data_IF_278503668683
#
_entry.id   IF_278503668683
#
_cell.length_a   1.000
_cell.length_b   1.000
_cell.length_c   1.000
_cell.angle_alpha   90.00
_cell.angle_beta   90.00
_cell.angle_gamma   90.00
#
_symmetry.space_group_name_H-M   'P 1'
#
loop_
_entity.id
_entity.type
_entity.pdbx_description
1 polymer ?
#
# COMPACT_ATOMS: atom_id res chain seq x y z
N UNK A 1 10.01 -37.85 16.48
CA UNK A 1 8.80 -38.44 16.88
C UNK A 1 7.10 -37.86 17.01
N UNK A 2 6.44 -38.99 17.20
CA UNK A 2 4.97 -38.98 16.34
C UNK A 2 4.07 -38.28 17.27
N UNK A 3 4.55 -38.18 18.64
CA UNK A 3 3.26 -37.73 19.82
C UNK A 3 4.24 -37.58 21.19
N UNK A 4 3.98 -36.43 22.00
CA UNK A 4 4.90 -36.07 22.71
C UNK A 4 4.26 -36.88 23.92
N UNK A 5 5.36 -37.17 25.01
CA UNK A 5 4.80 -37.95 26.16
C UNK A 5 4.25 -37.52 26.76
N UNK A 6 2.67 -38.30 27.46
CA UNK A 6 2.07 -37.72 28.50
C UNK A 6 2.42 -36.93 29.75
N UNK A 7 3.32 -37.45 30.25
CA UNK A 7 4.47 -36.90 31.43
C UNK A 7 4.87 -35.61 30.91
N UNK A 8 4.92 -35.02 29.96
CA UNK A 8 5.21 -33.65 29.61
C UNK A 8 4.57 -32.76 30.43
N UNK A 9 2.93 -33.27 30.22
CA UNK A 9 1.97 -32.76 30.52
C UNK A 9 1.78 -32.55 32.66
N UNK A 10 2.71 -33.52 33.19
CA UNK A 10 2.99 -32.88 34.58
C UNK A 10 3.84 -32.11 35.28
N UNK A 11 4.45 -31.27 33.86
CA UNK A 11 5.80 -30.07 34.19
C UNK A 11 4.86 -28.73 34.73
N UNK A 12 4.05 -28.86 35.86
CA UNK A 12 3.28 -27.77 36.44
C UNK A 12 4.16 -26.14 36.01
N UNK A 13 5.17 -26.32 36.22
CA UNK A 13 6.42 -25.21 36.32
C UNK A 13 6.64 -24.50 35.01
N UNK A 14 6.37 -25.18 33.77
CA UNK A 14 6.88 -24.82 32.46
C UNK A 14 6.14 -23.49 32.25
N UNK A 15 6.86 -22.33 31.76
CA UNK A 15 6.28 -21.39 31.34
C UNK A 15 6.82 -21.24 29.73
N UNK A 16 7.23 -21.76 28.86
CA UNK A 16 8.18 -21.57 27.39
C UNK A 16 7.73 -22.88 27.17
N UNK A 17 7.33 -23.51 26.21
CA UNK A 17 7.84 -24.77 25.55
C UNK A 17 7.90 -24.61 23.67
N UNK A 18 9.13 -24.96 23.42
CA UNK A 18 9.41 -24.89 21.99
C UNK A 18 9.80 -26.24 21.39
N UNK A 19 8.95 -26.55 20.13
CA UNK A 19 8.85 -28.03 19.62
C UNK A 19 8.30 -27.80 17.88
N UNK A 20 9.47 -26.38 17.50
CA UNK A 20 9.34 -25.98 16.36
C UNK A 20 10.47 -26.67 15.56
N UNK A 21 9.91 -27.04 14.69
CA UNK A 21 10.64 -28.07 13.24
C UNK A 21 10.30 -29.28 13.80
N UNK A 22 9.89 -29.92 14.72
CA UNK A 22 9.01 -31.56 14.89
C UNK A 22 8.26 -32.28 13.51
N UNK A 23 8.94 -32.16 12.81
CA UNK A 23 7.94 -32.38 11.71
C UNK A 23 7.23 -33.60 11.76
N UNK A 24 7.45 -34.39 12.19
CA UNK A 24 6.93 -35.56 12.58
C UNK A 24 5.71 -35.52 13.53
N UNK A 25 5.73 -35.06 14.59
CA UNK A 25 4.54 -34.64 15.26
C UNK A 25 3.32 -34.23 14.72
N UNK A 26 2.52 -35.39 15.35
CA UNK A 26 1.46 -35.88 14.86
C UNK A 26 0.15 -34.91 15.46
N UNK A 27 0.09 -35.13 16.99
CA UNK A 27 -0.89 -34.75 17.78
C UNK A 27 -0.29 -34.32 19.27
N UNK A 28 -0.53 -33.62 19.85
CA UNK A 28 0.04 -33.40 21.70
C UNK A 28 -1.20 -34.12 22.29
N UNK A 29 -0.54 -34.65 23.54
CA UNK A 29 -1.75 -35.70 24.69
C UNK A 29 -2.29 -34.87 24.42
N UNK A 30 -3.81 -35.78 25.15
CA UNK A 30 -5.02 -35.00 25.35
C UNK A 30 -5.48 -34.50 26.98
N UNK A 31 -4.13 -34.69 27.56
CA UNK A 31 -3.93 -34.02 28.95
C UNK A 31 -2.44 -32.83 28.75
N UNK A 32 -2.54 -31.97 27.64
CA UNK A 32 -2.15 -31.00 27.45
C UNK A 32 -1.86 -29.96 28.06
N UNK A 33 -3.59 -29.29 28.33
CA UNK A 33 -4.33 -28.43 29.47
C UNK A 33 -3.54 -28.32 30.53
N UNK A 34 -2.79 -29.32 30.93
CA UNK A 34 -2.53 -29.23 32.39
C UNK A 34 -1.41 -28.70 32.67
N UNK A 35 -0.75 -28.12 31.94
CA UNK A 35 0.66 -26.69 31.54
C UNK A 35 -0.28 -25.47 32.08
N UNK A 36 -0.37 -25.64 33.25
CA UNK A 36 -1.49 -24.42 33.83
C UNK A 36 -0.66 -23.20 33.99
N UNK A 37 0.90 -23.63 33.75
CA UNK A 37 1.75 -22.22 33.75
C UNK A 37 2.47 -21.63 32.43
N UNK A 38 1.84 -22.25 31.36
CA UNK A 38 2.84 -22.33 30.12
C UNK A 38 2.05 -20.83 29.49
N UNK A 39 3.43 -19.80 29.29
CA UNK A 39 3.01 -18.65 28.74
C UNK A 39 3.09 -18.44 27.24
N UNK A 40 3.86 -19.56 26.81
CA UNK A 40 4.70 -19.26 25.62
C UNK A 40 4.61 -20.96 24.73
N UNK A 41 4.25 -20.93 24.17
CA UNK A 41 4.27 -22.51 23.04
C UNK A 41 4.57 -21.85 21.30
N UNK A 42 5.19 -22.94 20.85
CA UNK A 42 5.95 -22.94 19.39
C UNK A 42 5.71 -23.75 19.14
N UNK A 43 5.16 -24.38 17.85
CA UNK A 43 4.84 -25.55 17.31
C UNK A 43 5.23 -25.18 15.54
N UNK A 44 5.59 -24.29 15.37
CA UNK A 44 6.09 -24.19 14.05
C UNK A 44 6.70 -24.97 13.35
N UNK A 45 6.43 -25.24 11.72
CA UNK A 45 7.09 -26.00 11.47
C UNK A 45 6.79 -27.67 11.49
N UNK A 46 5.70 -27.87 13.04
CA UNK A 46 5.36 -29.47 12.83
C UNK A 46 4.40 -29.65 11.71
N UNK A 47 4.83 -29.77 10.70
CA UNK A 47 4.22 -30.23 9.00
C UNK A 47 3.05 -31.08 9.27
N UNK A 48 3.04 -31.99 10.33
CA UNK A 48 2.47 -33.46 10.41
C UNK A 48 1.22 -33.25 11.11
N UNK A 49 1.27 -31.76 12.16
CA UNK A 49 0.35 -31.60 13.05
C UNK A 49 -1.23 -31.63 12.66
N UNK A 50 -2.00 -32.53 12.99
CA UNK A 50 -3.40 -32.90 12.63
C UNK A 50 -4.31 -31.91 13.50
N UNK A 51 -4.14 -32.01 14.73
CA UNK A 51 -4.98 -31.18 15.53
C UNK A 51 -4.76 -30.80 16.99
N UNK A 52 -5.02 -29.84 17.53
CA UNK A 52 -4.92 -29.68 18.88
C UNK A 52 -5.86 -30.60 20.04
N UNK A 53 -5.59 -30.82 21.06
CA UNK A 53 -6.35 -31.70 21.95
C UNK A 53 -7.72 -30.57 22.61
N UNK A 54 -8.62 -31.47 23.33
CA UNK A 54 -9.59 -30.23 23.65
C UNK A 54 -9.22 -29.48 25.22
N UNK A 55 -8.28 -30.17 25.36
CA UNK A 55 -7.80 -29.49 27.06
C UNK A 55 -7.06 -28.19 26.62
N UNK A 56 -6.51 -27.99 25.48
CA UNK A 56 -5.45 -26.98 25.22
C UNK A 56 -6.23 -25.61 25.30
N UNK A 57 -7.78 -25.60 25.31
CA UNK A 57 -7.97 -23.95 25.70
C UNK A 57 -8.33 -24.16 27.30
N UNK A 58 -7.73 -25.16 27.83
CA UNK A 58 -7.23 -24.65 29.37
C UNK A 58 -6.03 -24.09 30.18
N UNK A 59 -5.69 -23.41 29.21
CA UNK A 59 -4.37 -23.08 29.14
C UNK A 59 -4.28 -21.40 29.31
N UNK A 60 -4.93 -21.42 30.29
CA UNK A 60 -5.22 -19.82 30.72
C UNK A 60 -4.81 -18.69 31.23
N UNK A 61 -3.12 -19.32 30.97
CA UNK A 61 -1.67 -17.91 31.35
C UNK A 61 -1.16 -18.30 29.96
N UNK A 62 -1.73 -18.73 28.68
CA UNK A 62 -1.10 -18.73 27.43
C UNK A 62 -1.24 -17.57 27.19
N UNK A 63 -0.50 -16.60 26.15
CA UNK A 63 0.12 -15.60 25.79
C UNK A 63 0.56 -15.49 24.35
N UNK A 64 1.21 -16.69 23.96
CA UNK A 64 1.74 -16.38 22.42
C UNK A 64 1.44 -18.24 22.06
N UNK A 65 1.18 -17.99 20.75
CA UNK A 65 1.06 -19.08 20.30
C UNK A 65 1.97 -19.00 18.60
N UNK A 66 2.64 -20.03 18.35
CA UNK A 66 3.10 -20.39 16.72
C UNK A 66 2.83 -21.41 16.48
N UNK A 67 2.02 -21.55 15.49
CA UNK A 67 1.58 -23.14 14.21
C UNK A 67 2.03 -22.77 12.72
N UNK A 68 2.93 -21.89 12.33
CA UNK A 68 2.78 -21.09 11.19
C UNK A 68 4.04 -22.84 10.78
N UNK A 69 3.30 -22.82 9.42
CA UNK A 69 4.24 -24.25 8.77
C UNK A 69 3.48 -25.42 9.07
N UNK A 70 2.22 -25.46 10.42
CA UNK A 70 1.56 -26.55 10.34
C UNK A 70 0.90 -27.18 9.47
N UNK A 71 1.40 -27.23 8.18
CA UNK A 71 -0.06 -27.55 6.76
C UNK A 71 -0.66 -28.98 6.75
N UNK A 72 -0.45 -29.86 8.15
CA UNK A 72 -1.63 -30.63 8.35
C UNK A 72 -2.88 -30.48 9.29
N UNK A 73 -2.63 -28.76 9.63
CA UNK A 73 -3.78 -28.67 10.48
C UNK A 73 -5.14 -28.62 10.09
N UNK A 74 -5.60 -29.41 10.71
CA UNK A 74 -7.15 -29.40 9.50
C UNK A 74 -8.38 -28.62 10.68
N UNK A 75 -8.33 -28.66 11.75
CA UNK A 75 -9.03 -27.50 12.73
C UNK A 75 -8.62 -27.26 13.85
N UNK A 76 -8.89 -26.24 14.28
CA UNK A 76 -8.27 -25.68 16.19
C UNK A 76 -9.97 -26.56 17.00
N UNK A 77 -9.43 -27.10 18.08
CA UNK A 77 -10.17 -27.66 19.46
C UNK A 77 -11.31 -26.05 19.51
N UNK A 78 -12.58 -26.75 19.97
CA UNK A 78 -14.07 -25.54 20.05
C UNK A 78 -13.67 -24.88 22.08
N UNK A 79 -12.74 -25.91 22.34
CA UNK A 79 -12.37 -24.96 23.44
C UNK A 79 -10.72 -23.64 23.20
N UNK A 80 -10.72 -23.83 21.78
CA UNK A 80 -9.50 -22.72 21.54
C UNK A 80 -9.59 -21.45 21.98
N UNK A 81 -11.03 -20.51 21.99
CA UNK A 81 -11.46 -19.64 22.66
C UNK A 81 -11.55 -19.37 23.95
N UNK A 82 -11.01 -20.67 24.79
CA UNK A 82 -10.95 -20.44 26.32
C UNK A 82 -9.70 -19.57 26.88
N UNK A 83 -8.67 -19.33 26.10
CA UNK A 83 -7.25 -18.71 25.61
C UNK A 83 -7.15 -17.13 26.01
N UNK A 84 -7.97 -17.07 27.30
CA UNK A 84 -8.35 -15.36 27.19
C UNK A 84 -7.62 -14.39 27.47
N UNK A 85 -6.16 -14.90 27.82
CA UNK A 85 -4.83 -14.18 28.18
C UNK A 85 -3.86 -14.06 26.94
N UNK A 86 -4.49 -14.83 25.51
CA UNK A 86 -3.71 -15.04 24.50
C UNK A 86 -3.92 -13.52 23.32
N UNK A 87 -2.40 -13.14 23.06
CA UNK A 87 -2.10 -11.49 22.68
C UNK A 87 -1.22 -11.54 21.13
N UNK A 88 -0.96 -13.03 20.93
CA UNK A 88 -0.48 -13.64 19.78
C UNK A 88 -0.70 -14.60 19.01
N UNK A 89 -1.15 -14.72 18.21
CA UNK A 89 -1.28 -16.40 17.45
C UNK A 89 -0.78 -15.95 15.55
N UNK A 90 0.29 -16.66 15.59
CA UNK A 90 0.64 -17.00 14.16
C UNK A 90 0.23 -18.46 13.49
N UNK A 91 -0.81 -18.81 12.57
CA UNK A 91 -1.72 -19.26 12.25
C UNK A 91 -0.80 -19.51 10.30
N UNK A 92 0.23 -18.47 10.06
CA UNK A 92 0.38 -18.60 8.74
C UNK A 92 1.01 -20.03 8.21
N UNK A 93 0.98 -20.44 6.73
CA UNK A 93 0.73 -21.73 6.51
C UNK A 93 0.42 -22.69 6.50
N UNK A 94 -1.05 -22.01 7.41
CA UNK A 94 -1.84 -23.69 7.78
C UNK A 94 -2.70 -23.71 6.66
N UNK A 95 -1.95 -24.35 5.26
CA UNK A 95 -3.01 -24.27 4.59
C UNK A 95 -4.23 -25.15 4.02
N UNK A 96 -4.43 -26.52 5.30
CA UNK A 96 -5.58 -27.20 5.38
C UNK A 96 -6.40 -26.97 6.54
N UNK A 97 -6.04 -26.16 7.15
CA UNK A 97 -7.21 -25.26 7.98
C UNK A 97 -8.71 -24.80 7.50
N UNK A 98 -9.34 -25.44 7.67
CA UNK A 98 -11.22 -25.79 7.20
C UNK A 98 -11.92 -24.44 7.90
N UNK A 99 -11.46 -24.21 9.20
CA UNK A 99 -12.46 -23.30 9.39
C UNK A 99 -11.76 -22.98 11.44
N UNK A 100 -11.93 -21.34 11.25
CA UNK A 100 -11.71 -21.29 12.37
C UNK A 100 -13.38 -21.70 13.55
N UNK A 101 -13.44 -22.16 15.03
CA UNK A 101 -14.20 -22.29 15.67
C UNK A 101 -14.94 -21.06 15.73
N UNK A 102 -15.91 -21.43 16.50
CA UNK A 102 -17.04 -21.03 17.18
C UNK A 102 -16.62 -19.79 18.23
N UNK A 103 -15.96 -20.70 19.47
CA UNK A 103 -14.97 -19.75 20.07
C UNK A 103 -14.29 -18.43 19.77
N UNK A 104 -13.35 -18.43 18.74
CA UNK A 104 -12.70 -17.63 18.10
C UNK A 104 -12.40 -16.49 18.52
N UNK A 105 -13.71 -15.73 18.34
CA UNK A 105 -14.27 -14.53 18.34
C UNK A 105 -14.08 -14.23 20.16
N UNK A 106 -14.39 -14.93 21.26
CA UNK A 106 -14.08 -15.14 22.47
C UNK A 106 -12.70 -14.57 22.65
N UNK A 107 -11.72 -14.55 21.62
CA UNK A 107 -10.15 -14.10 22.28
C UNK A 107 -9.46 -12.29 22.09
N UNK A 108 -10.40 -11.72 23.31
CA UNK A 108 -10.41 -10.46 23.18
C UNK A 108 -9.54 -9.53 23.49
N UNK A 109 -8.59 -10.50 23.84
CA UNK A 109 -6.92 -9.95 24.16
C UNK A 109 -6.02 -9.91 22.71
N UNK A 110 -6.55 -10.79 21.89
CA UNK A 110 -5.85 -10.87 20.78
C UNK A 110 -5.24 -9.29 20.29
N UNK A 111 -4.10 -9.66 19.95
CA UNK A 111 -3.31 -7.94 19.17
C UNK A 111 -2.91 -8.17 17.57
N UNK A 112 -2.80 -9.38 18.05
CA UNK A 112 -1.81 -9.72 16.77
C UNK A 112 -1.97 -11.14 15.96
N UNK A 113 -2.31 -11.45 14.91
CA UNK A 113 -3.02 -12.31 13.86
C UNK A 113 -2.75 -12.75 12.57
N UNK A 114 -1.98 -13.65 12.27
CA UNK A 114 -1.13 -14.10 11.36
C UNK A 114 -2.23 -15.29 11.06
N UNK A 115 -2.45 -15.42 9.77
CA UNK A 115 -3.72 -16.45 9.06
C UNK A 115 -3.04 -15.98 7.45
N UNK A 116 -2.00 -15.54 7.00
CA UNK A 116 -1.62 -15.46 5.84
C UNK A 116 -1.42 -17.16 5.06
N UNK A 117 -1.35 -17.36 3.65
CA UNK A 117 -1.60 -18.68 3.14
C UNK A 117 -3.23 -19.85 4.10
N UNK A 118 -3.67 -19.15 4.35
CA UNK A 118 -5.09 -20.04 4.76
C UNK A 118 -5.69 -19.83 3.30
N UNK A 119 -6.38 -21.10 3.17
CA UNK A 119 -6.69 -21.03 2.16
C UNK A 119 -8.45 -21.35 2.04
N UNK A 120 -9.24 -21.83 3.50
CA UNK A 120 -10.58 -21.87 3.30
C UNK A 120 -11.32 -20.68 3.30
N UNK A 121 -10.86 -20.01 4.39
CA UNK A 121 -11.63 -18.79 5.00
C UNK A 121 -12.82 -18.96 5.13
N UNK A 122 -13.00 -20.05 5.69
CA UNK A 122 -15.01 -20.48 6.63
C UNK A 122 -14.12 -20.05 7.56
N UNK A 123 -15.39 -19.46 8.29
CA UNK A 123 -15.19 -19.08 10.26
C UNK A 123 -14.55 -17.53 10.07
N UNK A 124 -14.79 -16.95 8.96
CA UNK A 124 -14.00 -15.01 8.76
C UNK A 124 -14.57 -14.31 9.70
N UNK A 125 -16.53 -14.55 9.78
CA UNK A 125 -17.19 -13.92 10.36
C UNK A 125 -16.43 -13.39 12.45
N UNK A 126 -16.37 -14.93 12.49
CA UNK A 126 -15.47 -14.79 14.09
C UNK A 126 -14.62 -14.06 14.58
N UNK A 127 -13.97 -13.86 13.62
CA UNK A 127 -13.02 -12.58 13.55
C UNK A 127 -13.26 -11.16 14.12
N UNK A 128 -14.94 -11.17 13.65
CA UNK A 128 -15.07 -9.58 14.38
C UNK A 128 -15.43 -9.40 15.87
N UNK A 129 -15.06 -10.80 16.34
CA UNK A 129 -15.27 -10.55 17.86
C UNK A 129 -13.76 -10.24 18.40
N UNK A 130 -13.13 -10.13 17.68
CA UNK A 130 -11.54 -9.24 18.18
C UNK A 130 -11.14 -8.60 18.08
N UNK A 131 -12.13 -7.56 18.86
CA UNK A 131 -11.67 -5.77 19.04
C UNK A 131 -10.54 -5.15 19.29
N UNK A 132 -10.06 -5.66 19.80
CA UNK A 132 -8.77 -5.59 20.71
C UNK A 132 -7.47 -6.07 19.24
N UNK A 133 -7.80 -6.34 18.57
CA UNK A 133 -6.86 -6.96 17.02
C UNK A 133 -6.05 -5.25 16.30
N UNK A 134 -4.58 -5.65 16.30
CA UNK A 134 -4.04 -4.59 16.01
C UNK A 134 -3.29 -4.50 14.75
N UNK A 135 -2.76 -6.42 14.67
CA UNK A 135 -2.43 -6.69 13.18
C UNK A 135 -2.87 -7.85 12.41
N UNK A 136 -3.82 -7.83 11.28
CA UNK A 136 -4.36 -8.88 10.91
C UNK A 136 -3.41 -8.81 9.67
N UNK A 137 -3.30 -10.09 9.18
CA UNK A 137 -2.70 -10.43 7.68
C UNK A 137 -3.41 -12.26 7.49
N UNK A 138 -4.13 -11.51 6.13
CA UNK A 138 -5.27 -12.50 5.58
C UNK A 138 -4.22 -12.56 4.21
N UNK A 139 -3.28 -12.49 3.95
CA UNK A 139 -2.38 -12.62 2.46
C UNK A 139 -2.65 -13.98 2.16
N UNK A 140 -3.31 -14.19 0.95
CA UNK A 140 -3.13 -15.91 0.30
C UNK A 140 -3.00 -16.07 -1.22
N UNK A 141 -2.16 -16.76 -1.77
CA UNK A 141 -1.68 -16.31 -2.79
C UNK A 141 -2.62 -17.16 -4.10
N UNK A 142 -3.47 -18.22 -3.05
CA UNK A 142 -4.07 -18.88 -4.07
C UNK A 142 -5.05 -19.08 -4.06
N UNK A 143 -6.24 -17.70 -3.93
CA UNK A 143 -7.49 -17.52 -3.44
C UNK A 143 -7.87 -17.47 -5.36
N UNK A 144 -7.71 -18.04 -6.54
CA UNK A 144 -8.77 -18.06 -7.54
C UNK A 144 -9.91 -19.00 -7.85
N UNK A 145 -10.17 -19.91 -6.82
CA UNK A 145 -11.49 -20.48 -6.76
C UNK A 145 -12.73 -19.58 -6.48
N UNK A 146 -13.93 -19.78 -7.12
CA UNK A 146 -14.99 -18.84 -7.02
C UNK A 146 -15.87 -19.49 -5.79
N UNK A 147 -15.45 -20.67 -5.44
CA UNK A 147 -16.15 -20.97 -4.23
C UNK A 147 -16.08 -20.25 -2.38
N UNK A 148 -14.75 -19.39 -2.86
CA UNK A 148 -14.32 -18.83 -1.68
C UNK A 148 -14.83 -17.73 -1.44
N UNK A 149 -15.82 -16.88 -2.50
CA UNK A 149 -16.36 -15.50 -2.61
C UNK A 149 -17.16 -15.33 -1.89
N UNK A 150 -17.93 -16.35 -1.13
CA UNK A 150 -19.33 -16.78 -0.40
C UNK A 150 -18.92 -16.14 1.10
N UNK A 151 -17.80 -16.81 1.68
CA UNK A 151 -17.03 -16.29 2.96
C UNK A 151 -16.52 -15.29 2.82
N UNK A 152 -15.67 -14.66 1.78
CA UNK A 152 -14.89 -13.31 1.89
C UNK A 152 -15.77 -11.95 1.67
N UNK A 153 -17.12 -11.94 1.26
CA UNK A 153 -18.20 -11.01 0.59
C UNK A 153 -18.39 -10.69 2.10
N UNK A 154 -18.58 -11.38 3.20
CA UNK A 154 -18.74 -10.68 4.69
C UNK A 154 -17.59 -10.01 5.23
N UNK A 155 -16.53 -10.36 5.20
CA UNK A 155 -15.18 -9.96 5.55
C UNK A 155 -15.30 -7.92 5.62
N UNK A 156 -15.70 -7.49 4.58
CA UNK A 156 -16.44 -6.03 4.87
C UNK A 156 -16.96 -5.98 6.66
N UNK A 157 -18.03 -6.53 6.40
CA UNK A 157 -18.85 -6.97 7.68
C UNK A 157 -17.57 -7.09 9.38
N UNK A 158 -16.98 -7.97 9.01
CA UNK A 158 -16.01 -8.26 9.91
C UNK A 158 -14.83 -6.91 10.08
N UNK A 159 -14.07 -6.38 9.35
CA UNK A 159 -13.12 -5.39 9.21
C UNK A 159 -13.47 -3.88 9.48
N UNK A 160 -14.90 -3.57 9.51
CA UNK A 160 -15.66 -2.29 10.59
C UNK A 160 -15.86 -2.76 12.03
N UNK A 161 -15.43 -3.70 12.28
CA UNK A 161 -15.27 -3.69 13.79
C UNK A 161 -14.07 -4.05 14.60
N UNK A 162 -13.34 -3.35 14.22
CA UNK A 162 -12.00 -3.96 14.25
C UNK A 162 -10.96 -2.96 14.44
N UNK A 163 -11.72 -1.92 14.98
CA UNK A 163 -11.49 -0.14 14.76
C UNK A 163 -9.92 -0.11 15.28
N UNK A 164 -9.31 -0.74 16.19
CA UNK A 164 -7.90 -0.70 16.69
C UNK A 164 -6.92 -1.41 16.00
N UNK A 165 -7.22 -1.74 14.62
CA UNK A 165 -6.60 -2.35 13.63
C UNK A 165 -5.70 -1.66 12.94
N UNK A 166 -4.18 -1.40 12.95
CA UNK A 166 -2.88 -0.89 12.57
C UNK A 166 -2.48 -1.13 11.67
N UNK A 167 -2.27 -2.94 11.20
CA UNK A 167 -1.83 -3.49 10.00
C UNK A 167 -3.07 -4.37 9.62
N UNK A 168 -2.93 -3.96 8.51
CA UNK A 168 -4.17 -4.77 7.53
C UNK A 168 -3.14 -5.23 6.18
N UNK A 169 -3.12 -6.83 5.99
CA UNK A 169 -2.74 -7.15 4.70
C UNK A 169 -3.54 -8.05 4.05
N UNK A 170 -4.33 -7.76 2.77
CA UNK A 170 -5.40 -8.32 2.20
C UNK A 170 -4.43 -8.35 1.32
N UNK A 171 -3.02 -8.77 0.56
CA UNK A 171 -2.12 -8.78 -0.44
C UNK A 171 -3.20 -10.47 -1.43
N UNK A 172 -3.21 -10.30 -2.37
CA UNK A 172 -4.07 -11.69 -3.32
C UNK A 172 -5.23 -11.99 -2.55
N UNK A 173 -5.82 -11.96 -1.57
CA UNK A 173 -7.07 -12.41 -0.67
C UNK A 173 -8.01 -11.94 -1.05
N UNK A 174 -8.16 -10.52 -2.39
CA UNK A 174 -9.61 -10.21 -3.12
C UNK A 174 -9.67 -10.23 -4.39
N UNK A 175 -8.80 -11.41 -4.88
CA UNK A 175 -9.10 -11.69 -6.06
C UNK A 175 -10.58 -12.44 -6.58
N UNK A 176 -11.13 -13.30 -5.76
CA UNK A 176 -12.34 -14.17 -5.83
C UNK A 176 -13.45 -13.13 -5.89
N UNK A 177 -13.45 -11.90 -5.27
CA UNK A 177 -14.44 -11.04 -5.31
C UNK A 177 -14.26 -10.66 -6.43
N UNK A 178 -12.95 -9.84 -6.77
CA UNK A 178 -13.00 -8.39 -7.76
C UNK A 178 -12.58 -9.43 -9.24
N UNK A 179 -12.61 -10.29 -9.35
CA UNK A 179 -12.70 -11.06 -10.77
C UNK A 179 -14.34 -10.96 -11.28
N UNK A 180 -15.65 -10.62 -10.53
CA UNK A 180 -17.11 -10.69 -10.42
C UNK A 180 -17.61 -9.43 -10.57
N UNK A 181 -16.78 -8.43 -9.81
CA UNK A 181 -17.11 -6.80 -9.61
C UNK A 181 -17.00 -5.58 -10.55
N UNK A 182 -17.59 -4.90 -10.81
CA UNK A 182 -17.23 -3.87 -11.24
C UNK A 182 -16.32 -2.82 -10.92
N UNK A 183 -15.74 -2.14 -11.43
CA UNK A 183 -14.86 -1.02 -11.16
C UNK A 183 -15.46 -0.23 -9.76
N UNK A 184 -16.76 0.27 -9.71
CA UNK A 184 -17.38 1.15 -8.95
C UNK A 184 -17.66 -0.14 -7.64
N UNK A 185 -17.86 -0.94 -8.24
CA UNK A 185 -18.24 -2.21 -6.74
C UNK A 185 -17.17 -2.26 -6.33
N UNK A 186 -16.13 -3.08 -6.77
CA UNK A 186 -14.62 -3.05 -6.16
C UNK A 186 -14.02 -1.79 -5.33
N UNK A 187 -14.59 -0.72 -5.89
CA UNK A 187 -14.25 0.95 -4.80
C UNK A 187 -15.30 0.70 -3.41
N UNK A 188 -16.16 0.70 -3.28
CA UNK A 188 -17.32 0.41 -2.82
C UNK A 188 -17.13 -0.82 -1.59
N UNK A 189 -16.33 -1.98 -2.30
CA UNK A 189 -16.13 -2.64 -1.15
C UNK A 189 -14.92 -2.35 -0.41
N UNK A 190 -13.91 -1.97 -1.07
CA UNK A 190 -12.82 -1.53 -0.25
C UNK A 190 -13.39 -0.28 1.10
N UNK A 191 -13.86 0.50 0.29
CA UNK A 191 -14.18 1.52 0.89
C UNK A 191 -14.97 0.84 2.39
N UNK A 192 -15.82 -0.28 2.38
CA UNK A 192 -16.77 -0.76 3.38
C UNK A 192 -15.87 -1.65 4.11
N UNK A 193 -14.64 -2.21 3.80
CA UNK A 193 -13.60 -2.74 4.40
C UNK A 193 -12.18 -1.69 5.34
N UNK A 194 -11.87 -0.62 4.36
CA UNK A 194 -11.65 0.14 5.55
C UNK A 194 -12.75 1.25 6.27
N UNK A 195 -14.09 1.54 6.10
CA UNK A 195 -14.79 2.44 6.67
C UNK A 195 -14.63 1.97 8.40
N UNK A 196 -14.22 2.74 9.25
CA UNK A 196 -13.90 3.01 10.74
C UNK A 196 -12.59 2.89 10.87
N UNK A 197 -11.89 2.16 9.47
CA UNK A 197 -10.50 1.40 10.85
C UNK A 197 -9.59 3.17 10.50
N UNK A 198 -9.78 3.47 11.58
CA UNK A 198 -9.24 5.24 11.75
C UNK A 198 -7.45 4.85 12.27
N UNK A 199 -7.41 4.07 13.31
CA UNK A 199 -5.85 3.91 13.14
C UNK A 199 -5.11 2.90 12.53
N UNK A 200 -5.63 2.37 11.06
CA UNK A 200 -4.95 2.19 10.15
C UNK A 200 -3.59 2.41 9.70
N UNK A 201 -2.61 2.05 9.92
CA UNK A 201 -1.33 2.60 9.40
C UNK A 201 -0.77 2.07 8.40
N UNK A 202 -1.03 0.42 7.94
CA UNK A 202 -0.32 -0.32 7.06
C UNK A 202 -1.49 -0.71 6.29
N UNK A 203 -1.86 -0.72 5.20
CA UNK A 203 -2.38 -1.39 4.44
C UNK A 203 -2.09 -2.49 3.04
N UNK A 204 -1.81 -3.11 2.83
CA UNK A 204 -1.50 -4.22 1.91
C UNK A 204 -2.22 -4.60 0.87
N UNK A 205 -2.72 -4.20 0.04
CA UNK A 205 -3.28 -4.59 -0.97
C UNK A 205 -2.78 -5.34 -2.37
N UNK A 206 -1.19 -5.74 -2.33
CA UNK A 206 -0.98 -6.04 -3.26
C UNK A 206 -1.34 -7.26 -4.30
N UNK A 207 -0.89 -7.35 -5.52
CA UNK A 207 -1.38 -8.94 -6.30
C UNK A 207 -3.05 -8.53 -5.92
N UNK A 208 -3.64 -8.09 -5.72
CA UNK A 208 -5.43 -8.61 -6.19
C UNK A 208 -5.24 -7.66 -7.56
N UNK A 209 -5.42 -8.47 -8.93
CA UNK A 209 -4.70 -8.65 -9.78
C UNK A 209 -6.55 -7.69 -10.87
N UNK A 210 -7.29 -7.88 -10.28
CA UNK A 210 -8.53 -7.32 -10.48
C UNK A 210 -9.22 -6.37 -9.81
N UNK A 211 -8.20 -5.48 -9.27
CA UNK A 211 -8.31 -4.12 -8.28
C UNK A 211 -7.80 -2.99 -9.60
N UNK A 212 -9.15 -2.69 -9.81
CA UNK A 212 -9.50 -1.59 -10.89
C UNK A 212 -9.28 -0.36 -10.45
N UNK A 213 -9.60 -0.15 -9.43
CA UNK A 213 -9.74 1.16 -8.85
C UNK A 213 -9.63 1.60 -7.51
N UNK A 214 -9.71 2.41 -6.94
CA UNK A 214 -9.55 2.51 -5.22
C UNK A 214 -10.23 3.52 -4.88
N UNK A 215 -11.42 3.36 -3.85
CA UNK A 215 -12.19 4.40 -3.21
C UNK A 215 -11.35 5.70 -2.52
N UNK A 216 -11.86 7.12 -2.87
CA UNK A 216 -11.75 7.78 -2.26
C UNK A 216 -11.59 8.10 -0.64
N UNK A 217 -12.19 7.59 0.17
CA UNK A 217 -11.95 7.33 1.01
C UNK A 217 -10.89 6.73 2.00
N UNK A 218 -10.33 6.21 1.15
CA UNK A 218 -8.51 5.70 1.30
C UNK A 218 -8.05 7.30 1.96
N UNK A 219 -7.98 8.09 1.56
CA UNK A 219 -7.44 9.68 1.49
C UNK A 219 -7.98 10.08 2.80
N UNK A 220 -9.07 9.59 3.62
CA UNK A 220 -9.51 9.99 5.00
C UNK A 220 -8.86 9.23 5.73
N UNK A 221 -7.69 8.43 5.79
CA UNK A 221 -7.38 7.80 6.96
C UNK A 221 -5.69 8.01 6.75
N UNK A 222 -6.36 8.99 8.33
CA UNK A 222 -5.52 10.21 8.68
C UNK A 222 -3.52 9.57 9.69
N UNK A 223 -4.05 8.21 9.89
CA UNK A 223 -2.93 7.77 10.19
C UNK A 223 -2.00 6.40 8.92
N UNK A 224 -2.84 6.21 7.88
CA UNK A 224 -2.84 5.64 6.95
C UNK A 224 -0.74 6.33 6.07
N UNK A 225 0.30 5.51 7.16
CA UNK A 225 1.20 6.05 6.11
C UNK A 225 1.68 4.67 5.11
N UNK A 226 1.24 3.99 5.08
CA UNK A 226 2.07 2.52 4.42
C UNK A 226 0.20 2.58 2.87
N UNK A 227 0.76 2.00 2.08
CA UNK A 227 -0.26 1.44 1.07
C UNK A 227 0.29 0.85 0.03
N UNK A 228 0.18 -0.44 0.21
CA UNK A 228 1.09 -1.62 -0.87
C UNK A 228 0.36 -2.09 -1.99
N UNK A 229 0.19 -1.19 -3.38
CA UNK A 229 -0.42 -1.78 -4.48
C UNK A 229 0.38 -2.41 -5.46
N UNK A 230 1.73 -3.32 -5.14
CA UNK A 230 2.57 -3.77 -5.99
C UNK A 230 1.87 -5.28 -6.62
N UNK A 231 1.84 -4.90 -8.05
CA UNK A 231 1.13 -6.00 -8.44
C UNK A 231 -0.01 -6.16 -9.04
N UNK A 232 -1.01 -4.86 -8.73
CA UNK A 232 -1.95 -5.01 -9.34
C UNK A 232 -2.32 -4.26 -10.30
N UNK A 233 -2.44 -5.32 -11.27
CA UNK A 233 -2.67 -5.12 -12.82
C UNK A 233 -3.46 -4.27 -13.70
N UNK A 234 -4.50 -4.32 -13.26
CA UNK A 234 -5.52 -3.81 -13.88
C UNK A 234 -6.07 -2.65 -13.27
N UNK A 235 -5.31 -2.42 -12.02
CA UNK A 235 -5.40 -0.39 -11.56
C UNK A 235 -5.00 0.50 -12.81
N UNK A 236 -5.93 1.14 -12.77
CA UNK A 236 -6.01 2.11 -14.13
C UNK A 236 -5.94 3.78 -13.40
N UNK A 237 -5.72 4.07 -12.16
CA UNK A 237 -5.48 5.38 -11.86
C UNK A 237 -5.13 4.90 -9.98
N UNK A 238 -4.32 5.90 -9.52
CA UNK A 238 -4.30 6.15 -8.03
C UNK A 238 -3.88 7.41 -7.76
N UNK A 239 -4.80 8.14 -6.87
CA UNK A 239 -4.74 9.30 -6.52
C UNK A 239 -4.65 9.56 -5.23
N UNK A 240 -3.40 9.89 -4.72
CA UNK A 240 -3.11 10.39 -3.65
C UNK A 240 -3.29 11.34 -2.87
N UNK A 241 -4.02 12.08 -2.73
CA UNK A 241 -4.74 13.18 -1.79
C UNK A 241 -4.10 13.19 -0.71
N UNK A 242 -4.07 12.28 0.04
CA UNK A 242 -3.93 12.21 1.98
C UNK A 242 -2.58 12.49 2.59
N UNK A 243 -3.04 13.59 3.55
CA UNK A 243 -2.17 14.04 3.87
C UNK A 243 -1.05 13.39 5.03
N UNK A 244 -1.77 11.76 5.03
CA UNK A 244 -1.49 11.58 6.20
C UNK A 244 -0.23 9.84 5.33
N UNK A 245 -0.29 10.04 4.14
CA UNK A 245 0.51 8.85 3.10
C UNK A 245 1.91 8.92 2.58
N UNK A 246 2.33 8.51 3.69
CA UNK A 246 4.11 8.67 3.70
C UNK A 246 4.40 7.98 2.48
N UNK A 247 4.09 6.45 2.51
CA UNK A 247 4.69 5.58 1.93
C UNK A 247 3.71 5.14 0.53
N UNK A 248 3.31 5.23 -0.42
CA UNK A 248 2.69 4.36 -2.19
C UNK A 248 3.57 3.69 -2.34
N UNK A 249 3.48 2.31 -2.12
CA UNK A 249 4.59 1.18 -3.31
C UNK A 249 3.82 0.90 -4.45
N UNK A 250 4.08 1.16 -5.58
CA UNK A 250 3.94 1.09 -7.16
C UNK A 250 4.67 0.70 -7.46
N UNK A 251 4.59 -0.93 -7.92
CA UNK A 251 5.24 -1.55 -8.44
C UNK A 251 4.66 -2.78 -9.39
N UNK A 252 5.50 -3.12 -10.49
CA UNK A 252 4.35 -3.68 -11.32
C UNK A 252 2.73 -3.67 -11.69
N UNK A 253 2.32 -2.05 -11.69
CA UNK A 253 1.18 -2.06 -12.24
C UNK A 253 1.14 -1.84 -13.44
N UNK A 254 0.74 -2.84 -14.25
CA UNK A 254 0.66 -2.95 -15.83
C UNK A 254 -0.61 -1.67 -16.53
N UNK A 255 -1.57 -1.46 -15.84
CA UNK A 255 -2.89 -1.15 -16.37
C UNK A 255 -2.49 0.03 -15.76
N UNK A 256 -1.98 0.83 -15.41
CA UNK A 256 -2.10 1.93 -14.96
C UNK A 256 -1.48 3.32 -15.73
N UNK A 257 -2.66 4.33 -16.22
CA UNK A 257 -3.44 5.04 -17.00
C UNK A 257 -2.94 6.32 -16.35
N UNK A 258 -3.11 6.57 -15.15
CA UNK A 258 -2.90 8.02 -14.61
C UNK A 258 -2.34 7.74 -12.96
N UNK A 259 -1.54 8.64 -12.49
CA UNK A 259 -0.73 8.65 -11.27
C UNK A 259 -0.80 10.15 -10.76
N UNK A 260 -1.14 10.74 -9.43
CA UNK A 260 -1.52 12.11 -9.30
C UNK A 260 -0.56 11.60 -7.27
N UNK A 261 0.86 12.21 -7.85
CA UNK A 261 1.65 12.24 -6.40
C UNK A 261 2.05 13.00 -5.42
N UNK A 262 1.44 13.52 -4.43
CA UNK A 262 2.14 14.42 -3.18
C UNK A 262 3.27 13.91 -2.75
N UNK A 263 4.70 14.77 -3.21
CA UNK A 263 5.63 15.07 -2.36
C UNK A 263 5.30 15.44 -1.06
N UNK A 264 6.38 14.50 0.08
CA UNK A 264 6.06 15.05 1.31
C UNK A 264 7.47 14.47 2.03
N UNK A 265 7.32 15.24 3.29
CA UNK A 265 8.64 15.13 3.94
C UNK A 265 8.32 14.47 5.71
N UNK A 266 8.79 13.56 5.35
CA UNK A 266 8.73 12.99 7.03
C UNK A 266 9.49 13.47 8.15
N UNK A 267 9.03 14.72 9.29
CA UNK A 267 9.93 15.27 10.36
C UNK A 267 10.92 14.21 10.82
N UNK A 268 12.23 14.18 10.42
CA UNK A 268 13.29 13.24 11.03
C UNK A 268 13.73 12.77 9.65
N UNK A 269 13.50 12.50 8.42
CA UNK A 269 14.49 11.48 7.84
C UNK A 269 14.66 13.06 6.82
N UNK A 270 16.27 12.17 6.50
CA UNK A 270 17.16 12.81 5.13
C UNK A 270 16.73 13.02 3.70
N UNK A 271 15.79 12.26 3.38
CA UNK A 271 14.89 12.61 2.16
C UNK A 271 13.42 12.23 2.22
N UNK A 272 12.90 13.10 1.41
CA UNK A 272 11.37 13.23 0.89
C UNK A 272 11.01 11.92 0.58
N UNK A 273 9.71 11.73 -0.37
CA UNK A 273 8.74 10.33 -0.51
C UNK A 273 8.94 10.54 -2.13
N UNK A 274 9.87 11.02 -2.64
CA UNK A 274 9.62 11.23 -4.36
C UNK A 274 10.28 9.89 -5.58
N UNK A 275 11.39 9.24 -3.88
CA UNK A 275 12.17 7.88 -4.74
C UNK A 275 10.80 6.64 -4.69
N UNK A 276 10.09 7.40 -4.42
CA UNK A 276 8.85 6.09 -4.29
C UNK A 276 8.42 5.88 -6.27
N UNK A 277 8.27 6.93 -6.83
CA UNK A 277 8.23 6.88 -7.98
C UNK A 277 9.00 6.15 -9.05
N UNK A 278 10.12 5.74 -8.76
CA UNK A 278 11.09 4.99 -8.98
C UNK A 278 10.60 3.75 -10.18
N UNK A 279 9.65 3.10 -9.80
CA UNK A 279 8.60 1.98 -10.22
C UNK A 279 7.62 2.64 -10.93
N UNK A 280 6.96 3.63 -10.73
CA UNK A 280 5.39 4.22 -11.45
C UNK A 280 6.11 4.64 -13.11
N UNK A 281 5.10 3.79 -13.95
CA UNK A 281 5.25 3.93 -15.38
C UNK A 281 3.08 4.27 -15.74
N UNK A 282 3.25 5.47 -15.90
CA UNK A 282 1.86 5.95 -16.22
C UNK A 282 1.91 6.65 -17.84
N UNK A 283 0.65 6.70 -18.39
CA UNK A 283 0.37 7.97 -19.31
C UNK A 283 0.11 8.99 -18.84
N UNK A 284 -0.34 9.61 -17.73
CA UNK A 284 -0.24 10.58 -17.11
C UNK A 284 -0.11 10.63 -15.97
N UNK A 285 1.25 11.40 -15.54
CA UNK A 285 1.78 11.18 -14.31
C UNK A 285 1.51 13.03 -13.44
N UNK A 286 1.23 13.44 -12.92
CA UNK A 286 0.95 14.49 -12.24
C UNK A 286 1.93 14.65 -10.59
N UNK A 287 2.86 15.29 -10.55
CA UNK A 287 3.64 15.57 -9.11
C UNK A 287 3.78 16.66 -8.32
N UNK A 288 3.04 16.72 -7.41
CA UNK A 288 2.25 17.82 -6.58
C UNK A 288 3.44 18.22 -5.45
N UNK A 289 3.48 19.61 -4.95
CA UNK A 289 4.28 19.95 -3.79
C UNK A 289 6.18 19.62 -3.85
N UNK A 290 6.58 19.93 -5.29
CA UNK A 290 7.64 19.55 -5.60
C UNK A 290 8.90 20.56 -4.52
N UNK A 291 7.94 21.84 -4.05
CA UNK A 291 8.98 22.13 -3.20
C UNK A 291 9.56 21.56 -1.75
N UNK A 292 9.14 20.58 -1.28
CA UNK A 292 9.26 19.59 -0.57
C UNK A 292 10.60 18.39 -0.43
N UNK A 293 11.27 18.41 -1.95
CA UNK A 293 11.69 17.48 -2.14
C UNK A 293 13.32 18.11 -1.09
N UNK A 294 13.85 17.15 -0.96
CA UNK A 294 15.04 17.48 0.26
C UNK A 294 16.76 17.29 -0.36
N UNK A 295 16.49 16.49 -1.68
CA UNK A 295 17.84 16.41 -2.24
C UNK A 295 17.49 15.82 -4.02
N UNK A 296 18.73 16.65 -4.78
CA UNK A 296 18.41 16.52 -6.38
C UNK A 296 18.95 15.00 -6.28
N UNK A 297 19.46 14.22 -5.91
CA UNK A 297 19.55 13.09 -5.82
C UNK A 297 18.50 11.99 -5.73
N UNK A 298 17.21 12.32 -4.92
CA UNK A 298 15.93 11.88 -5.29
C UNK A 298 15.45 12.16 -6.53
N UNK A 299 15.74 13.05 -7.31
CA UNK A 299 14.82 13.04 -8.55
C UNK A 299 15.48 12.63 -9.59
N UNK A 300 16.93 12.54 -9.58
CA UNK A 300 18.00 11.45 -10.48
C UNK A 300 16.93 10.08 -10.19
N UNK A 301 16.67 9.55 -9.08
CA UNK A 301 16.78 8.36 -9.03
C UNK A 301 15.54 7.97 -9.30
N UNK A 302 14.27 8.37 -9.33
CA UNK A 302 13.14 8.36 -10.18
C UNK A 302 13.36 8.15 -11.90
N UNK A 303 14.44 8.61 -12.63
CA UNK A 303 14.75 8.37 -13.86
C UNK A 303 13.79 8.53 -15.04
N UNK A 304 13.34 9.91 -14.43
CA UNK A 304 12.12 10.16 -15.24
C UNK A 304 12.13 10.00 -16.85
N UNK A 305 13.32 10.16 -17.69
CA UNK A 305 13.83 10.86 -18.58
C UNK A 305 13.42 8.78 -19.49
N UNK A 306 13.58 7.90 -18.33
CA UNK A 306 13.26 6.29 -18.60
C UNK A 306 12.20 6.06 -18.87
N UNK A 307 10.89 6.83 -18.16
CA UNK A 307 10.25 6.55 -18.36
C UNK A 307 8.58 6.77 -19.18
N UNK A 308 9.28 5.74 -20.76
CA UNK A 308 8.66 5.93 -21.90
C UNK A 308 7.15 6.40 -22.53
N UNK A 309 6.44 5.26 -21.30
CA UNK A 309 5.20 5.56 -21.42
C UNK A 309 4.23 6.97 -21.04
N UNK A 310 5.14 7.72 -20.35
CA UNK A 310 4.35 9.04 -19.85
C UNK A 310 3.93 10.01 -21.00
N UNK A 311 3.13 10.31 -21.55
CA UNK A 311 2.50 11.27 -22.08
C UNK A 311 2.23 12.81 -21.75
N UNK A 312 2.26 12.89 -20.51
CA UNK A 312 1.12 14.03 -19.68
C UNK A 312 1.99 14.45 -18.73
N UNK A 313 2.89 14.98 -18.36
CA UNK A 313 3.20 15.39 -17.17
C UNK A 313 3.03 16.73 -16.84
N UNK A 314 2.28 16.59 -15.45
CA UNK A 314 2.09 17.89 -14.29
C UNK A 314 3.49 17.80 -13.23
N UNK A 315 4.12 19.23 -13.28
CA UNK A 315 4.96 19.47 -12.14
C UNK A 315 4.56 20.66 -11.25
N UNK A 316 4.44 20.31 -10.15
CA UNK A 316 3.45 21.48 -9.25
C UNK A 316 4.35 22.01 -8.10
N UNK A 317 4.18 23.37 -7.94
CA UNK A 317 4.81 23.68 -6.67
C UNK A 317 3.65 24.45 -5.74
N UNK A 318 3.13 24.67 -4.40
CA UNK A 318 2.62 24.92 -3.51
C UNK A 318 2.96 26.82 -4.09
N UNK A 319 2.13 27.47 -4.25
CA UNK A 319 2.33 29.08 -4.38
C UNK A 319 2.05 29.13 -3.72
N UNK A 320 3.14 30.37 -3.36
CA UNK A 320 3.20 31.17 -1.62
C UNK A 320 4.06 30.58 -0.85
N UNK A 321 4.66 29.24 -1.13
CA UNK A 321 5.57 28.67 0.07
C UNK A 321 7.24 29.31 0.18
N UNK A 322 7.64 29.21 0.92
CA UNK A 322 8.98 29.80 1.60
C UNK A 322 10.23 28.89 1.21
N UNK A 323 10.22 28.69 -0.20
CA UNK A 323 11.81 28.23 -0.12
C UNK A 323 12.58 28.58 -1.18
N UNK A 324 13.85 28.09 -1.34
CA UNK A 324 14.99 28.43 -2.22
C UNK A 324 14.82 28.76 -3.51
N UNK A 325 14.58 29.55 -4.28
CA UNK A 325 14.46 29.44 -5.67
C UNK A 325 15.34 29.20 -6.87
N UNK A 326 16.42 28.66 -6.20
CA UNK A 326 18.25 28.40 -6.42
C UNK A 326 17.35 26.63 -6.46
N UNK A 327 17.22 26.51 -5.34
CA UNK A 327 16.95 24.62 -5.36
C UNK A 327 15.67 24.23 -6.10
N UNK A 328 14.75 25.02 -6.60
CA UNK A 328 13.88 24.64 -7.23
C UNK A 328 14.21 24.79 -9.09
N UNK A 329 15.10 25.62 -9.19
CA UNK A 329 15.98 25.23 -10.47
C UNK A 329 16.81 24.29 -11.00
N UNK A 330 17.58 23.68 -9.66
CA UNK A 330 18.13 23.05 -9.80
C UNK A 330 17.55 21.11 -9.62
N UNK A 331 16.22 21.41 -8.90
CA UNK A 331 15.61 20.40 -8.88
C UNK A 331 14.41 20.03 -10.34
N UNK A 332 14.18 21.05 -11.00
CA UNK A 332 13.50 20.83 -12.50
C UNK A 332 14.58 20.83 -13.19
N UNK A 333 16.05 21.19 -12.82
CA UNK A 333 17.14 20.24 -14.00
C UNK A 333 17.01 18.93 -13.97
N UNK A 334 17.05 18.22 -13.00
CA UNK A 334 17.15 16.87 -12.93
C UNK A 334 15.67 16.16 -13.28
N UNK A 335 14.51 16.89 -13.12
CA UNK A 335 13.49 16.35 -13.63
C UNK A 335 12.99 16.40 -14.93
N UNK A 336 13.80 15.89 -15.30
CA UNK A 336 14.14 15.61 -17.27
C UNK A 336 13.13 14.62 -17.56
N UNK A 337 11.59 15.29 -18.66
CA UNK A 337 10.97 14.19 -18.93
C UNK A 337 11.30 13.20 -19.69
N UNK A 338 10.74 12.39 -20.69
CA UNK A 338 11.16 11.43 -21.58
C UNK A 338 10.64 12.05 -22.85
N UNK A 339 11.37 12.08 -23.98
CA UNK A 339 11.65 12.85 -25.39
C UNK A 339 10.55 12.71 -25.98
N UNK A 340 9.17 11.95 -25.48
CA UNK A 340 7.95 11.42 -26.59
C UNK A 340 7.37 11.97 -25.44
N UNK A 341 6.90 13.02 -24.66
CA UNK A 341 5.92 13.73 -24.05
C UNK A 341 5.42 14.51 -24.98
N UNK A 342 3.85 14.08 -24.66
CA UNK A 342 2.85 15.10 -25.40
C UNK A 342 2.75 16.56 -24.97
N UNK A 343 2.56 16.31 -23.39
CA UNK A 343 1.79 17.31 -22.56
C UNK A 343 2.72 17.82 -21.44
N UNK A 344 3.09 19.09 -21.20
CA UNK A 344 3.32 19.52 -19.78
C UNK A 344 3.14 20.83 -19.48
N UNK A 345 2.58 20.50 -17.78
CA UNK A 345 2.24 21.48 -17.13
C UNK A 345 3.10 21.73 -16.02
N UNK A 346 3.20 23.38 -15.86
CA UNK A 346 4.14 23.55 -15.04
C UNK A 346 3.21 24.60 -13.98
N UNK A 347 3.20 23.96 -12.87
CA UNK A 347 2.19 25.01 -11.98
C UNK A 347 3.10 25.52 -10.33
N UNK A 348 3.19 26.96 -10.22
CA UNK A 348 3.28 27.71 -9.37
C UNK A 348 5.39 28.06 -9.22
N UNK A 349 5.79 26.80 -10.28
CA UNK A 349 6.96 27.26 -10.40
C UNK A 349 7.81 28.29 -10.16
N UNK A 350 8.61 28.28 -9.26
CA UNK A 350 9.29 29.82 -8.68
C UNK A 350 10.42 30.23 -8.79
N UNK A 351 11.17 29.63 -9.83
CA UNK A 351 12.09 30.34 -10.64
C UNK A 351 12.75 31.06 -11.56
N UNK A 352 13.40 31.82 -11.86
CA UNK A 352 13.54 32.75 -12.73
C UNK A 352 13.63 32.39 -14.22
N UNK A 353 13.84 30.78 -14.39
CA UNK A 353 14.04 30.16 -15.62
C UNK A 353 14.20 29.04 -15.44
N UNK A 354 13.69 28.42 -17.19
CA UNK A 354 13.57 26.87 -17.31
C UNK A 354 14.61 26.47 -17.85
N UNK A 355 14.75 25.05 -17.52
CA UNK A 355 16.19 24.01 -17.71
C UNK A 355 16.25 24.07 -19.47
N UNK A 356 17.76 24.06 -19.92
CA UNK A 356 17.71 23.95 -21.45
C UNK A 356 16.96 22.60 -21.78
N UNK A 357 16.94 21.46 -20.92
CA UNK A 357 16.32 20.57 -21.70
C UNK A 357 14.73 20.25 -22.33
N UNK A 358 13.69 21.50 -22.00
CA UNK A 358 12.89 21.97 -22.56
C UNK A 358 12.60 21.98 -24.08
N UNK A 359 14.06 22.74 -24.88
CA UNK A 359 13.91 22.44 -25.85
C UNK A 359 14.04 21.20 -26.42
N UNK A 360 14.65 20.14 -25.98
CA UNK A 360 14.67 18.84 -26.38
C UNK A 360 13.41 18.27 -26.65
N UNK A 361 12.16 19.28 -26.35
CA UNK A 361 10.55 18.11 -25.96
C UNK A 361 10.45 18.41 -27.20
N UNK A 362 10.80 17.83 -28.75
CA UNK A 362 10.63 18.05 -29.95
C UNK A 362 9.19 17.22 -30.34
N UNK A 363 8.30 16.27 -29.03
CA UNK A 363 7.59 15.49 -29.47
C UNK A 363 6.02 16.68 -28.75
N UNK A 364 6.41 17.75 -28.18
CA UNK A 364 5.54 18.39 -26.97
C UNK A 364 4.60 18.93 -28.14
N UNK A 365 3.59 19.13 -27.77
CA UNK A 365 2.00 19.29 -28.44
C UNK A 365 1.40 21.02 -27.48
N UNK A 366 1.30 20.57 -26.32
CA UNK A 366 0.84 21.50 -25.63
C UNK A 366 1.90 21.50 -24.18
N UNK A 367 2.00 22.92 -24.00
CA UNK A 367 2.70 23.70 -22.67
C UNK A 367 1.72 24.51 -21.88
N UNK A 368 1.16 24.09 -20.55
CA UNK A 368 1.11 25.01 -19.51
C UNK A 368 2.15 25.13 -18.85
N UNK A 369 1.88 26.53 -18.55
CA UNK A 369 2.55 27.16 -17.79
C UNK A 369 1.95 28.40 -16.46
N UNK A 370 1.37 27.60 -15.30
CA UNK A 370 0.18 28.13 -14.97
C UNK A 370 1.11 28.76 -13.48
N UNK A 371 0.36 30.25 -13.03
CA UNK A 371 0.81 30.63 -11.52
C UNK A 371 2.28 30.88 -11.24
N UNK A 372 3.28 30.44 -12.11
CA UNK A 372 4.51 31.20 -12.48
C UNK A 372 4.95 32.32 -12.10
N UNK A 373 4.69 33.42 -11.07
CA UNK A 373 4.94 34.34 -10.90
C UNK A 373 6.01 34.74 -11.25
N UNK A 374 7.31 34.62 -10.76
CA UNK A 374 8.47 34.82 -10.85
C UNK A 374 9.21 34.59 -12.32
N UNK A 375 8.79 33.69 -12.68
CA UNK A 375 9.41 33.08 -14.46
C UNK A 375 9.66 34.13 -15.04
N UNK A 376 11.12 34.96 -15.50
CA UNK A 376 10.84 35.77 -16.28
C UNK A 376 11.01 35.55 -18.15
N UNK A 377 11.20 34.70 -18.78
CA UNK A 377 11.69 33.80 -19.87
C UNK A 377 11.70 32.64 -20.12
N UNK A 378 11.25 32.54 -21.71
CA UNK A 378 11.44 30.97 -22.09
C UNK A 378 12.82 30.81 -22.48
N UNK A 379 13.29 29.48 -22.22
CA UNK A 379 14.49 28.65 -22.64
C UNK A 379 14.65 29.13 -24.66
N UNK A 380 16.17 29.43 -25.31
CA UNK A 380 16.63 29.45 -26.28
C UNK A 380 16.15 28.14 -27.02
N UNK A 381 16.27 26.79 -26.88
CA UNK A 381 15.56 25.92 -27.56
C UNK A 381 13.94 25.54 -27.98
N UNK A 382 12.95 26.62 -27.22
CA UNK A 382 11.76 26.62 -27.09
C UNK A 382 11.25 27.19 -28.69
N UNK A 383 12.27 27.42 -29.28
CA UNK A 383 12.20 27.77 -30.66
C UNK A 383 12.30 26.85 -32.19
N UNK A 384 12.25 25.22 -31.35
CA UNK A 384 12.75 24.09 -32.03
C UNK A 384 12.22 23.23 -32.05
N UNK A 385 10.51 23.84 -30.83
CA UNK A 385 9.58 22.72 -30.51
C UNK A 385 8.23 22.77 -31.56
N UNK A 386 9.15 21.83 -32.95
CA UNK A 386 8.16 22.30 -34.06
C UNK A 386 6.94 21.77 -33.71
N UNK A 387 6.54 20.77 -32.93
CA UNK A 387 4.96 19.99 -32.76
C UNK A 387 4.19 20.84 -32.15
N UNK A 388 4.91 21.75 -31.34
CA UNK A 388 3.87 22.60 -29.76
C UNK A 388 2.72 23.44 -31.03
N UNK A 389 2.14 23.40 -30.31
CA UNK A 389 0.83 23.74 -30.95
C UNK A 389 0.09 25.13 -30.06
N UNK A 390 -0.04 24.30 -28.66
CA UNK A 390 -0.77 25.23 -27.55
C UNK A 390 0.15 25.52 -26.65
N UNK A 391 0.69 27.08 -26.36
CA UNK A 391 1.05 27.30 -25.51
C UNK A 391 0.15 28.41 -24.67
N UNK A 392 -0.14 27.55 -23.24
CA UNK A 392 -0.61 28.30 -22.23
C UNK A 392 -0.06 29.23 -21.19
N UNK A 393 -0.42 30.48 -20.80
CA UNK A 393 0.34 31.20 -20.13
C UNK A 393 -0.68 31.78 -19.19
N UNK A 394 -0.71 31.65 -17.85
CA UNK A 394 -1.99 31.85 -16.81
C UNK A 394 -1.44 32.04 -15.70
N UNK A 395 -1.88 33.46 -15.41
CA UNK A 395 -1.36 34.18 -13.75
C UNK A 395 0.30 34.56 -14.14
N UNK A 396 1.03 34.59 -15.24
CA UNK A 396 2.46 34.47 -15.14
C UNK A 396 2.70 35.93 -15.73
N UNK A 397 2.72 36.89 -14.96
CA UNK A 397 2.73 38.51 -15.67
C UNK A 397 4.55 38.87 -16.06
N UNK A 398 5.56 38.80 -15.58
CA UNK A 398 6.65 38.84 -16.60
C UNK A 398 7.16 38.13 -17.50
N UNK A 399 6.23 36.66 -17.55
CA UNK A 399 6.59 36.03 -18.69
C UNK A 399 5.71 36.50 -19.88
N UNK A 400 4.37 36.77 -19.51
CA UNK A 400 3.80 37.80 -20.69
C UNK A 400 4.41 38.50 -21.12
N UNK A 401 4.49 39.44 -19.96
CA UNK A 401 5.28 40.76 -20.84
C UNK A 401 6.64 40.40 -21.59
N UNK A 402 7.29 39.51 -21.37
CA UNK A 402 8.88 38.85 -21.76
C UNK A 402 8.14 38.46 -23.54
N UNK A 403 6.96 37.82 -23.39
CA UNK A 403 6.81 36.92 -24.73
C UNK A 403 6.31 38.06 -25.32
N UNK A 404 5.63 39.10 -24.60
CA UNK A 404 4.70 40.34 -25.92
C UNK A 404 6.05 41.22 -26.60
N UNK A 405 6.88 41.17 -25.91
CA UNK A 405 8.51 41.72 -26.46
C UNK A 405 9.18 41.00 -27.49
N UNK A 406 9.52 39.73 -27.02
CA UNK A 406 10.19 38.79 -27.73
C UNK A 406 9.66 37.83 -28.91
N UNK A 407 8.66 38.49 -29.51
CA UNK A 407 7.77 37.74 -30.64
C UNK A 407 8.31 36.58 -31.76
N UNK A 408 10.03 37.39 -32.10
CA UNK A 408 10.43 36.89 -33.25
C UNK A 408 11.33 35.66 -32.82
N UNK A 409 11.60 35.85 -31.19
CA UNK A 409 12.19 34.51 -30.61
C UNK A 409 11.01 33.03 -30.61
N UNK A 410 9.94 33.25 -30.52
CA UNK A 410 9.12 32.42 -30.06
C UNK A 410 8.82 31.92 -31.52
N UNK A 411 8.66 32.38 -32.90
CA UNK A 411 9.06 31.77 -33.91
C UNK A 411 7.43 31.77 -34.03
N UNK A 412 6.91 30.52 -34.65
CA UNK A 412 5.59 30.47 -35.03
C UNK A 412 4.69 29.57 -33.53
N UNK A 413 4.95 30.32 -32.31
CA UNK A 413 4.53 29.78 -31.39
C UNK A 413 3.55 31.06 -30.85
N UNK A 414 2.20 30.69 -30.70
CA UNK A 414 1.22 31.97 -30.24
C UNK A 414 1.22 31.55 -28.81
N UNK A 415 1.48 32.48 -27.67
CA UNK A 415 1.06 32.08 -26.34
C UNK A 415 -0.86 32.58 -26.10
N UNK A 416 -1.29 31.54 -26.05
CA UNK A 416 -2.63 32.32 -25.01
C UNK A 416 -2.63 32.76 -23.80
N UNK A 417 -2.94 33.76 -23.74
CA UNK A 417 -2.39 34.50 -22.18
C UNK A 417 -4.34 34.34 -21.30
N UNK A 418 -4.22 33.87 -19.97
CA UNK A 418 -5.07 33.81 -18.88
C UNK A 418 -4.48 34.47 -17.87
#
# INVERSE_FOLDING_TARGET
MQKLPDSVCQLRQLGYLNLSGCSWLMTLPESFGGLLNLRYINLSRCSRLMTLPESFGALLNLRYINLSGCSQLMTLPESFGGLLNLWYINLSRCNRLAELPESFGKLKSLTYLDLSFWCCCEGIWFLGGLTSLEHLNLSHPCCYLPQHREHLVGLKDVLCKLVNLQYLNLSMCMNPIFCYLSEEECRQYIQSCTSGLSNLQHLDLSHNIFLDGLPESLGELQKLHTLDLTGCTRLESVANESDSLNLVVIRNCRGLESCSFVVRTDDGRFSSNLVQLENVNCQDLEITCLEKVKSREEAQRIRLVEKRNVKELTLGWTVGSHGSVENDANLLGELKPPHDLQRLKLHGYRATCLPDWMGCLTSLQELCICKCRVLKYLPRGIKGLDNLKNLQIIECPRLENWCKENKKKLGRIQPTYG
#
